data_IF_412633896234
#
_entry.id   IF_412633896234
#
_cell.length_a   1.000
_cell.length_b   1.000
_cell.length_c   1.000
_cell.angle_alpha   90.00
_cell.angle_beta   90.00
_cell.angle_gamma   90.00
#
_symmetry.space_group_name_H-M   'P 1'
#
loop_
_entity.id
_entity.type
_entity.pdbx_description
1 polymer ?
#
# COMPACT_ATOMS: atom_id res chain seq x y z
N UNK A 1 -11.33 6.42 -6.02
CA UNK A 1 -9.95 5.80 -6.21
C UNK A 1 -10.14 4.75 -5.19
N UNK A 2 -9.28 3.19 -5.87
CA UNK A 2 -9.11 2.39 -5.17
C UNK A 2 -8.37 1.83 -5.44
N UNK A 3 -7.37 1.10 -5.01
CA UNK A 3 -5.99 -0.25 -5.10
C UNK A 3 -6.55 -0.92 -4.63
N UNK A 4 -6.21 -2.51 -4.86
CA UNK A 4 -6.57 -3.71 -4.03
C UNK A 4 -5.31 -4.68 -4.35
N UNK A 5 -5.13 -5.10 -3.59
CA UNK A 5 -3.56 -5.97 -3.78
C UNK A 5 -3.60 -7.49 -4.99
N UNK A 6 -5.01 -7.46 -5.17
CA UNK A 6 -5.11 -8.51 -6.43
C UNK A 6 -5.10 -7.91 -7.84
N UNK A 7 -5.40 -6.90 -8.03
CA UNK A 7 -4.70 -5.78 -9.39
C UNK A 7 -3.69 -5.53 -9.29
N UNK A 8 -2.26 -5.65 -8.14
CA UNK A 8 -0.79 -5.48 -8.11
C UNK A 8 -0.25 -7.10 -8.60
N UNK A 9 0.75 -6.57 -9.44
CA UNK A 9 2.01 -7.22 -9.94
C UNK A 9 3.20 -6.86 -9.82
N UNK A 10 3.80 -7.11 -9.09
CA UNK A 10 4.94 -7.38 -8.42
C UNK A 10 6.40 -7.89 -9.03
N UNK A 11 7.01 -6.81 -9.47
CA UNK A 11 8.61 -7.58 -10.29
C UNK A 11 9.93 -6.95 -9.35
N UNK A 12 10.19 -7.74 -8.75
CA UNK A 12 11.60 -7.40 -8.48
C UNK A 12 12.77 -7.35 -10.03
N UNK A 13 13.54 -6.71 -10.18
CA UNK A 13 13.79 -6.19 -11.41
C UNK A 13 15.50 -6.53 -10.31
N UNK A 14 15.98 -8.07 -11.61
CA UNK A 14 17.49 -8.32 -11.60
C UNK A 14 18.12 -7.70 -12.10
N UNK A 15 19.29 -7.04 -11.90
CA UNK A 15 20.00 -6.70 -13.21
C UNK A 15 20.77 -7.93 -14.24
N UNK A 16 21.21 -7.36 -14.69
CA UNK A 16 21.84 -8.71 -16.07
C UNK A 16 23.23 -9.14 -15.45
N UNK A 17 23.25 -8.62 -14.80
CA UNK A 17 24.83 -9.62 -14.04
C UNK A 17 24.41 -10.34 -12.93
N UNK A 18 23.10 -10.86 -12.52
CA UNK A 18 22.48 -11.35 -11.94
C UNK A 18 22.54 -10.98 -10.81
N UNK A 19 22.67 -9.66 -9.77
CA UNK A 19 22.82 -9.85 -8.57
C UNK A 19 21.90 -9.37 -8.31
N UNK A 20 20.84 -9.64 -6.88
CA UNK A 20 20.17 -9.13 -6.09
C UNK A 20 19.72 -7.91 -6.19
N UNK A 21 19.22 -7.39 -6.83
CA UNK A 21 18.62 -5.94 -6.86
C UNK A 21 17.51 -5.25 -5.89
N UNK A 22 18.22 -4.36 -5.13
CA UNK A 22 16.31 -4.11 -4.24
C UNK A 22 15.29 -3.84 -5.17
N UNK A 23 15.19 -3.22 -6.36
CA UNK A 23 14.65 -2.32 -6.97
C UNK A 23 13.13 -3.11 -7.32
N UNK A 24 12.26 -2.29 -7.06
CA UNK A 24 10.68 -3.19 -7.11
C UNK A 24 10.02 -2.23 -8.33
N UNK A 25 9.30 -3.05 -9.17
CA UNK A 25 8.24 -2.46 -10.09
C UNK A 25 7.13 -2.62 -9.12
N UNK A 26 5.94 -2.00 -9.51
CA UNK A 26 4.55 -2.81 -9.24
C UNK A 26 3.67 -1.68 -10.54
N UNK A 27 2.67 -3.12 -10.97
CA UNK A 27 1.83 -2.87 -12.04
C UNK A 27 0.55 -2.73 -11.94
N UNK A 28 -0.08 -2.05 -12.10
CA UNK A 28 -1.70 -2.17 -11.90
C UNK A 28 -1.92 -2.91 -12.96
N UNK A 29 -2.98 -3.71 -12.90
CA UNK A 29 -3.27 -4.54 -14.31
C UNK A 29 -4.68 -3.80 -14.97
N UNK A 30 -5.24 -3.56 -14.44
CA UNK A 30 -6.46 -2.58 -14.39
C UNK A 30 -6.19 -1.26 -15.58
N UNK A 31 -5.49 -0.54 -14.66
CA UNK A 31 -5.16 0.99 -15.79
C UNK A 31 -4.22 0.78 -16.38
N UNK A 32 -3.35 -0.70 -16.52
CA UNK A 32 -1.73 -0.60 -17.22
C UNK A 32 -0.81 0.48 -16.78
N UNK A 33 -1.11 1.45 -15.22
CA UNK A 33 0.02 1.90 -15.06
C UNK A 33 1.02 1.19 -14.03
N UNK A 34 2.21 2.01 -14.04
CA UNK A 34 3.00 0.98 -13.60
C UNK A 34 4.16 2.51 -13.02
N UNK A 35 4.41 1.96 -11.71
CA UNK A 35 5.97 2.81 -10.80
C UNK A 35 6.92 1.64 -10.18
N UNK A 36 8.12 2.96 -10.60
CA UNK A 36 9.46 1.59 -9.91
C UNK A 36 10.16 2.19 -8.93
N UNK A 37 10.52 2.00 -7.91
CA UNK A 37 11.78 2.62 -7.08
C UNK A 37 12.78 1.68 -6.83
N UNK A 38 13.61 1.91 -6.91
CA UNK A 38 15.38 1.66 -5.95
C UNK A 38 16.06 2.82 -5.20
N UNK A 39 15.69 3.43 -4.69
CA UNK A 39 16.16 4.46 -4.16
C UNK A 39 17.17 3.97 -2.37
N UNK A 40 16.91 2.93 -2.10
CA UNK A 40 17.41 2.36 -1.02
C UNK A 40 17.45 0.84 -0.62
N UNK A 41 18.47 0.50 -0.26
CA UNK A 41 18.80 -1.00 -0.29
C UNK A 41 17.78 -2.27 0.17
N UNK A 42 16.61 -1.61 1.09
CA UNK A 42 15.26 -2.26 1.54
C UNK A 42 14.30 -2.26 0.23
N UNK A 43 14.41 -3.60 -0.34
CA UNK A 43 12.99 -4.03 -1.31
C UNK A 43 11.75 -3.43 -0.47
N UNK A 44 11.81 -3.48 1.20
CA UNK A 44 9.92 -3.58 1.74
C UNK A 44 9.74 -1.78 1.40
N UNK A 45 10.83 -1.08 1.42
CA UNK A 45 10.93 0.44 1.46
C UNK A 45 10.52 0.77 0.35
N UNK A 46 11.23 0.10 -0.84
CA UNK A 46 11.33 0.81 -2.13
C UNK A 46 9.26 0.05 -2.72
N UNK A 47 9.54 -0.92 -2.28
CA UNK A 47 7.79 -1.84 -2.52
C UNK A 47 6.92 -0.97 -2.04
N UNK A 48 6.72 0.11 -0.68
CA UNK A 48 6.40 0.75 -0.58
C UNK A 48 6.48 2.34 -1.27
N UNK A 49 7.49 2.93 -1.74
CA UNK A 49 7.56 4.36 -2.27
C UNK A 49 7.12 3.77 -3.67
N UNK A 50 7.35 2.88 -5.05
CA UNK A 50 6.23 2.41 -5.81
C UNK A 50 4.95 1.87 -5.75
N UNK A 51 4.11 2.02 -5.20
CA UNK A 51 2.81 1.74 -4.54
C UNK A 51 2.26 3.27 -4.03
N UNK A 52 3.13 3.60 -3.70
CA UNK A 52 2.87 5.71 -3.74
C UNK A 52 2.76 6.44 -4.64
N UNK A 53 3.91 5.89 -6.00
CA UNK A 53 3.76 6.31 -6.82
C UNK A 53 3.03 6.02 -7.82
N UNK A 54 2.63 5.31 -7.92
CA UNK A 54 1.74 4.08 -8.34
C UNK A 54 0.24 4.84 -8.37
N UNK A 55 -0.21 5.45 -7.15
CA UNK A 55 -1.00 5.94 -6.25
C UNK A 55 -1.52 7.04 -7.02
N UNK A 56 -0.10 8.05 -6.98
CA UNK A 56 0.03 9.35 -7.80
C UNK A 56 -0.28 9.46 -9.22
N UNK A 57 -0.03 8.54 -9.72
CA UNK A 57 0.04 8.29 -11.20
C UNK A 57 -1.49 8.05 -11.50
N UNK A 58 -2.31 7.30 -10.52
CA UNK A 58 -3.94 6.53 -10.41
C UNK A 58 -4.55 7.36 -10.38
N UNK A 59 -3.88 9.30 -9.68
CA UNK A 59 -4.79 9.84 -9.14
C UNK A 59 -5.60 10.85 -9.92
N UNK A 60 -6.87 10.28 -10.19
CA UNK A 60 -8.03 11.55 -11.21
C UNK A 60 -7.94 13.15 -10.78
N UNK A 61 -7.71 13.20 -9.60
CA UNK A 61 -7.46 14.92 -9.15
C UNK A 61 -6.46 14.79 -7.60
N UNK A 62 -5.34 15.42 -8.49
CA UNK A 62 -4.20 15.61 -7.32
C UNK A 62 -4.75 16.78 -6.43
N UNK A 63 -4.97 17.78 -6.98
CA UNK A 63 -5.34 18.62 -6.16
C UNK A 63 -6.64 18.60 -4.75
N UNK A 64 -7.18 17.49 -5.05
CA UNK A 64 -8.49 16.78 -3.81
C UNK A 64 -7.63 15.93 -3.59
N UNK A 65 -7.23 14.94 -3.82
CA UNK A 65 -6.62 13.52 -3.17
C UNK A 65 -5.38 13.71 -2.97
N UNK A 66 -5.22 13.49 -1.53
CA UNK A 66 -3.96 13.25 -0.42
C UNK A 66 -3.06 12.47 -0.77
N UNK A 67 -1.90 12.22 -0.62
CA UNK A 67 -0.93 11.32 -0.54
C UNK A 67 -1.60 10.71 0.60
N UNK A 68 -1.44 8.95 0.49
CA UNK A 68 -2.12 7.91 1.76
C UNK A 68 -0.70 8.03 2.77
N UNK A 69 -0.63 7.96 4.01
CA UNK A 69 0.07 7.63 5.09
C UNK A 69 1.08 6.06 5.15
N UNK A 70 -0.36 5.18 4.62
CA UNK A 70 -0.29 3.41 4.38
C UNK A 70 -0.68 3.22 3.02
N UNK A 71 -0.13 2.42 2.46
CA UNK A 71 -0.15 1.28 1.61
C UNK A 71 -0.33 -0.07 1.47
N UNK A 72 -1.00 -0.84 0.58
CA UNK A 72 -0.80 -2.01 0.36
C UNK A 72 0.06 -2.63 1.01
N UNK A 73 0.45 -3.72 1.59
CA UNK A 73 1.33 -4.64 1.74
C UNK A 73 2.05 -3.98 3.54
N UNK A 74 1.69 -2.98 4.02
CA UNK A 74 2.19 -2.47 4.83
C UNK A 74 1.54 -3.36 6.58
N UNK A 75 2.31 -3.57 6.56
CA UNK A 75 1.99 -4.45 8.30
C UNK A 75 1.28 -3.37 9.27
N UNK A 76 0.74 -3.92 10.16
CA UNK A 76 -0.11 -2.47 10.61
C UNK A 76 -0.28 -3.52 12.01
N UNK A 77 -0.64 -2.76 12.91
CA UNK A 77 -1.42 -2.87 14.33
C UNK A 77 -2.99 -1.93 14.60
N UNK A 78 -3.94 -3.01 14.64
CA UNK A 78 -5.22 -2.27 14.81
C UNK A 78 -5.36 -2.30 15.78
N UNK A 79 -5.88 -0.86 16.76
CA UNK A 79 -6.18 -0.57 17.93
C UNK A 79 -7.91 -1.02 17.98
N UNK A 80 -7.86 -2.13 18.61
CA UNK A 80 -9.37 -2.42 19.49
C UNK A 80 -9.55 -1.42 20.65
N UNK A 81 -10.79 -1.33 20.93
CA UNK A 81 -11.17 -1.09 22.47
C UNK A 81 -10.34 -1.75 23.66
N UNK A 82 -10.61 -2.75 23.33
CA UNK A 82 -9.80 -4.07 24.51
C UNK A 82 -8.95 -4.63 23.97
N UNK A 83 -8.05 -4.51 22.89
CA UNK A 83 -7.07 -5.28 21.89
C UNK A 83 -6.24 -4.51 20.97
N UNK A 84 -5.07 -5.41 20.48
CA UNK A 84 -4.30 -5.07 19.20
C UNK A 84 -4.44 -6.42 18.84
N UNK A 85 -4.59 -6.23 17.42
CA UNK A 85 -4.36 -6.88 16.14
C UNK A 85 -3.68 -6.83 15.30
N UNK A 86 -2.47 -7.84 15.13
CA UNK A 86 -1.45 -7.42 13.66
C UNK A 86 -2.37 -8.19 12.48
N UNK A 87 -1.95 -6.96 11.42
CA UNK A 87 -2.64 -7.24 9.93
C UNK A 87 -1.94 -6.31 8.94
N UNK A 88 -2.36 -6.43 7.72
CA UNK A 88 -1.72 -6.20 7.01
C UNK A 88 -2.45 -5.49 5.75
N UNK A 89 -2.87 -4.60 5.19
CA UNK A 89 -2.73 -4.08 4.54
C UNK A 89 -3.56 -4.18 3.10
N UNK A 90 -4.57 -4.73 2.96
CA UNK A 90 -4.65 -5.21 1.39
C UNK A 90 -5.78 -4.90 0.24
N UNK A 91 -5.87 -3.45 0.50
CA UNK A 91 -7.02 -2.29 0.24
C UNK A 91 -6.46 -1.00 0.39
N UNK A 92 -6.76 0.01 -0.36
CA UNK A 92 -6.96 1.15 -0.06
C UNK A 92 -7.72 1.85 -0.83
N UNK A 93 -8.63 2.98 -0.12
CA UNK A 93 -9.53 3.45 -0.73
C UNK A 93 -9.58 4.84 -0.50
N UNK A 94 -10.17 6.15 -1.62
CA UNK A 94 -10.20 7.34 -1.43
C UNK A 94 -11.92 7.39 -0.52
N UNK A 95 -12.14 7.91 0.41
CA UNK A 95 -13.50 8.10 0.54
C UNK A 95 -13.52 9.94 0.22
N UNK A 96 -14.20 10.11 -0.83
CA UNK A 96 -14.35 11.57 -1.41
C UNK A 96 -15.22 12.38 -0.36
N UNK A 97 -16.01 11.76 0.74
CA UNK A 97 -16.98 12.30 1.50
C UNK A 97 -16.24 12.94 2.42
N UNK A 98 -15.58 12.04 3.47
CA UNK A 98 -14.51 12.53 4.30
C UNK A 98 -12.78 13.14 4.52
N UNK A 99 -12.97 13.15 2.68
CA UNK A 99 -12.09 13.37 2.23
C UNK A 99 -10.59 12.97 3.21
N UNK A 100 -10.34 11.62 3.19
CA UNK A 100 -9.39 11.05 3.79
C UNK A 100 -9.40 9.46 3.24
N UNK A 101 -8.34 8.60 3.72
CA UNK A 101 -7.98 7.39 2.72
C UNK A 101 -8.08 6.89 4.19
N UNK A 102 -9.16 5.57 3.36
CA UNK A 102 -9.29 4.17 4.20
C UNK A 102 -8.51 2.98 3.62
N UNK A 103 -8.05 1.89 4.71
CA UNK A 103 -7.55 1.07 4.67
C UNK A 103 -8.07 -0.12 4.98
N UNK A 104 -8.37 -1.22 4.29
CA UNK A 104 -9.00 -2.37 4.77
C UNK A 104 -7.46 -3.58 5.22
N UNK A 105 -7.84 -4.20 6.55
CA UNK A 105 -6.69 -4.50 6.77
C UNK A 105 -7.29 -5.85 6.95
N UNK A 106 -6.51 -7.20 6.34
CA UNK A 106 -6.43 -8.25 6.91
C UNK A 106 -5.89 -8.72 7.97
N UNK A 107 -6.69 -9.40 8.90
CA UNK A 107 -6.14 -9.65 10.60
C UNK A 107 -6.15 -10.96 10.66
N UNK A 108 -4.99 -11.63 11.21
CA UNK A 108 -5.27 -13.60 11.46
C UNK A 108 -6.67 -13.69 11.88
N UNK A 109 -7.05 -12.97 12.89
CA UNK A 109 -8.67 -12.69 13.12
C UNK A 109 -9.76 -12.28 11.97
N UNK A 110 -9.98 -12.97 11.65
CA UNK A 110 -11.14 -12.60 10.67
C UNK A 110 -12.34 -11.27 10.92
N UNK A 111 -12.88 -11.24 12.62
CA UNK A 111 -13.58 -10.52 12.85
C UNK A 111 -12.84 -8.96 12.59
N UNK A 112 -11.58 -9.19 13.23
CA UNK A 112 -10.68 -7.48 13.33
C UNK A 112 -10.80 -7.45 11.81
N UNK A 113 -10.79 -8.30 10.63
CA UNK A 113 -10.25 -7.88 9.10
C UNK A 113 -11.60 -6.55 8.88
N UNK A 114 -11.33 -5.54 8.83
CA UNK A 114 -11.98 -4.08 8.45
C UNK A 114 -11.64 -2.83 7.13
N UNK A 115 -12.30 -2.02 7.05
CA UNK A 115 -12.05 -1.11 6.98
C UNK A 115 -11.83 -0.20 8.17
N UNK A 116 -10.49 0.59 7.87
CA UNK A 116 -10.08 1.34 8.89
C UNK A 116 -9.05 2.59 8.56
N UNK A 117 -9.27 3.81 9.40
CA UNK A 117 -9.02 5.56 8.78
C UNK A 117 -7.16 4.68 9.46
N UNK A 118 -6.24 5.87 8.92
CA UNK A 118 -4.89 6.04 9.69
C UNK A 118 -4.85 6.48 11.23
N UNK A 119 -5.89 6.45 11.73
CA UNK A 119 -5.93 6.77 13.26
C UNK A 119 -5.58 5.55 14.08
N UNK A 120 -6.81 4.65 13.67
CA UNK A 120 -6.78 3.39 14.22
C UNK A 120 -5.71 2.35 14.11
N UNK A 121 -4.44 3.00 12.88
CA UNK A 121 -3.45 1.86 12.42
C UNK A 121 -1.99 2.25 13.24
N UNK A 122 -1.14 2.10 13.88
CA UNK A 122 0.56 1.89 13.68
C UNK A 122 0.69 0.88 12.80
N UNK A 123 1.87 1.63 11.82
CA UNK A 123 3.00 0.85 11.50
C UNK A 123 3.94 0.01 11.78
N UNK A 124 3.89 -1.04 11.65
CA UNK A 124 4.81 -2.27 12.16
C UNK A 124 6.50 -2.19 11.16
N UNK A 125 7.24 -1.70 11.49
CA UNK A 125 8.54 -1.74 11.04
C UNK A 125 9.15 -3.05 10.89
#
# INVERSE_FOLDING_TARGET
MQLITQELTLHSLTPYDGTQSPAIKVVHRTSREEAENCDTPLQTENLRRAILGLLQKMNPNPDHIKVPKLVIYDTVRVRLPDSFQDGRIDRVAWDFKRKEWKYYVECKHAVASAWYEAADLELMG
#
